data_IF_733097129748
#
_entry.id   IF_733097129748
#
_cell.length_a   1.000
_cell.length_b   1.000
_cell.length_c   1.000
_cell.angle_alpha   90.00
_cell.angle_beta   90.00
_cell.angle_gamma   90.00
#
_symmetry.space_group_name_H-M   'P 1'
#
loop_
_entity.id
_entity.type
_entity.pdbx_description
1 polymer ?
#
# COMPACT_ATOMS: atom_id res chain seq x y z
N UNK A 1 27.51 -17.26 -0.34
CA UNK A 1 26.83 -16.50 0.37
C UNK A 1 27.19 -15.71 1.29
N UNK A 2 27.54 -14.20 1.38
CA UNK A 2 28.06 -13.60 2.39
C UNK A 2 26.69 -13.38 3.51
N UNK A 3 26.53 -13.61 4.87
CA UNK A 3 25.83 -13.48 5.70
C UNK A 3 25.10 -11.86 5.77
N UNK A 4 24.05 -11.68 5.26
CA UNK A 4 23.75 -10.15 5.39
C UNK A 4 23.93 -9.50 6.83
N UNK A 5 24.25 -8.26 7.10
CA UNK A 5 24.49 -7.63 8.05
C UNK A 5 23.19 -7.15 8.43
N UNK A 6 22.51 -7.67 9.48
CA UNK A 6 21.46 -7.17 9.82
C UNK A 6 21.22 -6.25 10.61
N UNK A 7 22.48 -5.69 11.60
CA UNK A 7 22.32 -4.30 11.86
C UNK A 7 22.00 -2.85 11.39
N UNK A 8 22.29 -2.81 9.91
CA UNK A 8 22.42 -1.79 8.88
C UNK A 8 21.12 -1.72 8.11
N UNK A 9 20.08 -2.78 8.25
CA UNK A 9 18.81 -3.18 7.52
C UNK A 9 17.37 -2.64 7.92
N UNK A 10 17.17 -1.38 7.26
CA UNK A 10 16.54 -0.59 7.45
C UNK A 10 14.98 -0.90 6.68
N UNK A 11 15.13 -1.37 5.86
CA UNK A 11 13.76 -2.17 5.04
C UNK A 11 14.37 -4.06 4.64
N UNK A 12 13.08 -3.80 4.70
CA UNK A 12 13.09 -5.63 4.01
C UNK A 12 12.10 -5.64 2.79
N UNK A 13 13.02 -6.71 2.02
CA UNK A 13 11.96 -7.10 0.79
C UNK A 13 12.02 -8.42 0.91
N UNK A 14 10.63 -8.92 0.98
CA UNK A 14 10.43 -10.29 0.73
C UNK A 14 9.99 -10.46 -0.84
N UNK A 15 11.04 -11.67 -1.55
CA UNK A 15 10.55 -11.98 -3.09
C UNK A 15 10.43 -13.59 -2.74
N UNK A 16 9.41 -13.81 -3.23
CA UNK A 16 8.81 -15.54 -3.21
C UNK A 16 9.72 -16.13 -4.73
N UNK A 17 10.95 -16.61 -4.10
CA UNK A 17 11.15 -17.26 -5.04
C UNK A 17 10.45 -18.79 -5.47
N UNK A 18 10.06 -19.06 -6.13
CA UNK A 18 9.42 -20.23 -6.87
C UNK A 18 10.38 -21.53 -7.31
N UNK A 19 10.64 -22.00 -6.16
CA UNK A 19 11.41 -23.16 -6.05
C UNK A 19 10.63 -24.30 -6.09
N UNK A 20 10.34 -24.82 -7.18
CA UNK A 20 9.59 -26.16 -7.52
C UNK A 20 10.22 -27.34 -7.20
N UNK A 21 10.21 -28.07 -5.81
CA UNK A 21 10.08 -28.92 -5.17
C UNK A 21 9.29 -29.11 -4.04
N UNK A 22 8.26 -30.17 -3.54
CA UNK A 22 7.56 -30.86 -2.03
C UNK A 22 8.19 -30.10 -0.77
N UNK A 23 7.30 -29.57 -0.62
CA UNK A 23 6.69 -28.93 1.02
C UNK A 23 8.16 -28.29 1.10
N UNK A 24 8.56 -26.98 1.19
CA UNK A 24 8.86 -25.96 2.20
C UNK A 24 7.65 -24.83 2.22
N UNK A 25 6.92 -25.01 3.68
CA UNK A 25 6.16 -23.52 4.02
C UNK A 25 7.30 -22.83 4.43
N UNK A 26 7.41 -21.43 3.50
CA UNK A 26 8.03 -20.04 3.78
C UNK A 26 7.64 -20.11 5.15
N UNK A 27 7.95 -20.29 5.65
CA UNK A 27 7.72 -19.99 7.35
C UNK A 27 8.72 -18.86 7.15
N UNK A 28 7.78 -17.34 7.27
CA UNK A 28 8.10 -16.08 7.80
C UNK A 28 9.05 -16.54 9.01
N UNK A 29 10.07 -17.58 9.49
CA UNK A 29 10.86 -17.36 10.35
C UNK A 29 10.90 -15.99 11.29
N UNK A 30 10.00 -15.78 12.55
CA UNK A 30 10.33 -14.94 13.26
C UNK A 30 11.45 -13.93 13.01
N UNK A 31 11.62 -12.92 12.34
CA UNK A 31 13.19 -12.37 11.95
C UNK A 31 12.55 -10.91 12.86
N UNK A 32 13.05 -11.47 13.91
CA UNK A 32 13.42 -9.67 14.79
C UNK A 32 14.16 -9.14 14.19
N UNK A 33 14.08 -7.93 13.31
CA UNK A 33 15.11 -7.19 13.48
C UNK A 33 15.96 -6.56 14.36
N UNK A 34 17.05 -5.85 14.61
CA UNK A 34 18.21 -5.89 15.68
C UNK A 34 17.39 -4.26 15.64
N UNK A 35 16.29 -3.43 14.84
CA UNK A 35 16.11 -2.08 15.09
C UNK A 35 14.42 -2.06 13.92
N UNK A 36 13.41 -1.28 14.41
CA UNK A 36 12.33 -1.54 13.95
C UNK A 36 12.70 -1.10 12.38
N UNK A 37 11.80 -1.99 11.61
CA UNK A 37 11.85 -2.06 10.10
C UNK A 37 10.86 -0.42 9.64
N UNK A 38 11.43 0.30 9.37
CA UNK A 38 10.60 1.64 8.87
C UNK A 38 10.22 1.39 7.51
N UNK A 39 10.88 0.27 6.36
CA UNK A 39 10.00 0.48 5.13
C UNK A 39 9.99 -1.02 4.81
N UNK A 40 8.91 -1.83 3.80
CA UNK A 40 8.52 -2.80 3.28
C UNK A 40 8.19 -3.06 2.23
N UNK A 41 8.72 -3.42 1.32
CA UNK A 41 8.87 -3.73 -0.01
C UNK A 41 8.34 -5.33 -0.32
N UNK A 42 7.10 -5.79 -1.01
CA UNK A 42 6.41 -6.61 -1.25
C UNK A 42 6.64 -6.85 -2.62
N UNK A 43 7.64 -7.59 -3.28
CA UNK A 43 6.97 -8.15 -4.63
C UNK A 43 6.77 -8.96 -4.91
N UNK A 44 5.77 -8.68 -6.58
CA UNK A 44 4.58 -10.16 -6.51
C UNK A 44 4.74 -11.37 -6.08
N UNK A 45 3.76 -11.89 -6.23
CA UNK A 45 3.67 -13.00 -5.79
C UNK A 45 2.98 -14.04 -6.82
N UNK A 46 3.38 -13.67 -8.03
CA UNK A 46 3.03 -14.14 -9.26
C UNK A 46 3.92 -15.32 -9.07
N UNK A 47 3.32 -16.37 -9.20
CA UNK A 47 3.72 -17.43 -10.48
C UNK A 47 2.74 -18.34 -11.13
N UNK A 48 3.01 -17.89 -12.71
CA UNK A 48 2.33 -18.95 -13.49
C UNK A 48 1.90 -20.32 -13.79
N UNK A 49 1.37 -20.83 -12.05
CA UNK A 49 0.96 -22.12 -12.04
C UNK A 49 -0.49 -22.28 -11.44
N UNK A 50 -1.31 -23.12 -12.20
CA UNK A 50 -3.06 -23.20 -11.87
C UNK A 50 -2.98 -23.09 -10.22
N UNK A 51 -1.81 -23.46 -9.31
CA UNK A 51 -2.22 -22.88 -7.93
C UNK A 51 -2.14 -21.25 -7.65
N UNK A 52 -3.49 -20.76 -7.63
CA UNK A 52 -3.00 -18.87 -6.96
C UNK A 52 -3.64 -18.90 -5.82
N UNK A 53 -3.86 -19.82 -5.08
CA UNK A 53 -4.12 -19.89 -3.18
C UNK A 53 -2.92 -19.35 -2.44
N UNK A 54 -1.54 -19.70 -3.44
CA UNK A 54 -0.25 -20.00 -2.43
C UNK A 54 0.22 -18.07 -2.30
N UNK A 55 -0.51 -17.43 -2.87
CA UNK A 55 -0.10 -16.11 -2.55
C UNK A 55 -0.84 -15.47 -1.74
N UNK A 56 -2.29 -15.93 -1.75
CA UNK A 56 -2.93 -14.73 -0.67
C UNK A 56 -2.74 -15.18 1.22
N UNK A 57 -2.22 -16.45 1.03
CA UNK A 57 -1.81 -16.66 2.04
C UNK A 57 -0.43 -16.34 2.76
N UNK A 58 0.15 -15.70 2.25
CA UNK A 58 2.01 -14.77 2.31
C UNK A 58 0.97 -13.61 2.69
N UNK A 59 0.17 -12.82 2.27
CA UNK A 59 -0.08 -11.48 2.56
C UNK A 59 -0.66 -11.21 3.99
N UNK A 60 -1.63 -12.22 4.72
CA UNK A 60 -2.18 -12.62 5.54
C UNK A 60 -1.15 -12.61 6.68
N UNK A 61 0.14 -13.30 6.00
CA UNK A 61 0.88 -13.89 7.26
C UNK A 61 1.43 -12.38 8.00
N UNK A 62 1.45 -11.36 6.96
CA UNK A 62 2.16 -10.22 7.21
C UNK A 62 1.49 -9.52 8.45
N UNK A 63 -0.18 -9.77 8.32
CA UNK A 63 -0.51 -9.12 9.67
C UNK A 63 -0.42 -9.82 11.12
N UNK A 64 0.26 -11.48 10.62
CA UNK A 64 0.29 -12.08 11.89
C UNK A 64 1.15 -12.30 12.56
N UNK A 65 2.35 -12.11 11.59
CA UNK A 65 3.67 -12.74 12.27
C UNK A 65 4.54 -11.45 11.72
N UNK A 66 4.44 -10.05 11.41
CA UNK A 66 5.32 -9.37 11.06
C UNK A 66 4.31 -7.85 12.24
N UNK A 67 4.54 -8.36 13.64
CA UNK A 67 4.77 -6.88 14.32
C UNK A 67 5.50 -5.83 13.73
N UNK A 68 4.82 -5.07 12.71
CA UNK A 68 5.62 -3.40 12.52
C UNK A 68 5.23 -2.46 12.87
N UNK A 69 4.96 -1.87 14.27
CA UNK A 69 4.88 -0.95 14.58
C UNK A 69 5.64 0.14 14.25
N UNK A 70 6.13 0.27 13.72
CA UNK A 70 7.26 1.58 13.27
C UNK A 70 6.87 1.33 11.35
N UNK A 71 6.33 0.41 10.95
CA UNK A 71 6.45 0.19 9.83
C UNK A 71 6.01 2.05 8.80
N UNK A 72 6.62 3.03 8.12
CA UNK A 72 5.97 3.99 7.72
C UNK A 72 5.70 4.10 6.23
N UNK A 73 6.98 3.12 5.56
CA UNK A 73 6.63 2.98 3.97
C UNK A 73 5.89 1.49 3.87
N UNK A 74 5.12 1.95 2.76
CA UNK A 74 4.75 -0.06 2.33
C UNK A 74 4.78 0.35 0.65
N UNK A 75 5.68 -0.28 0.07
CA UNK A 75 5.63 -0.92 -1.53
C UNK A 75 4.72 -2.14 -1.80
N UNK A 76 4.00 -2.07 -2.28
CA UNK A 76 3.13 -3.42 -2.84
C UNK A 76 3.38 -3.19 -4.39
N UNK A 77 4.17 -3.81 -5.02
CA UNK A 77 4.65 -4.09 -6.58
C UNK A 77 3.22 -5.36 -6.76
N UNK A 78 2.84 -5.51 -8.25
CA UNK A 78 1.80 -5.82 -8.62
C UNK A 78 0.68 -6.95 -8.18
N UNK A 79 -0.21 -6.21 -7.23
CA UNK A 79 -1.32 -6.80 -6.51
C UNK A 79 -2.47 -7.58 -7.29
N UNK A 80 -2.30 -8.60 -7.53
CA UNK A 80 -3.52 -9.36 -7.87
C UNK A 80 -5.09 -9.33 -7.27
N UNK A 81 -5.83 -8.65 -8.07
CA UNK A 81 -7.17 -8.98 -7.39
C UNK A 81 -8.05 -10.30 -6.64
N UNK A 82 -7.20 -11.16 -7.59
CA UNK A 82 -7.86 -12.43 -7.77
C UNK A 82 -6.67 -13.34 -7.05
N UNK A 83 -5.59 -12.26 -6.54
CA UNK A 83 -4.82 -13.58 -5.21
C UNK A 83 -5.31 -12.84 -4.06
N UNK A 84 -5.41 -11.57 -3.97
CA UNK A 84 -5.69 -10.89 -2.81
C UNK A 84 -6.93 -9.53 -2.95
N UNK A 85 -8.04 -10.74 -2.02
CA UNK A 85 -9.05 -9.48 -2.23
C UNK A 85 -8.92 -8.03 -1.48
N UNK A 86 -10.02 -6.82 -2.15
CA UNK A 86 -10.02 -5.81 -1.33
C UNK A 86 -9.92 -6.12 0.17
N UNK A 87 -11.03 -6.99 0.59
CA UNK A 87 -11.24 -6.84 2.14
C UNK A 87 -9.99 -7.44 2.98
N UNK A 88 -9.22 -8.32 2.42
CA UNK A 88 -7.64 -9.13 2.99
C UNK A 88 -7.13 -7.76 2.42
N UNK A 89 -6.77 -6.86 1.54
CA UNK A 89 -6.03 -5.74 1.83
C UNK A 89 -6.26 -4.83 2.49
N UNK A 90 -7.48 -4.10 2.69
CA UNK A 90 -7.77 -3.69 4.30
C UNK A 90 -7.65 -3.92 5.11
N UNK A 91 -8.14 -5.27 5.39
CA UNK A 91 -7.63 -6.17 6.84
C UNK A 91 -5.76 -6.12 7.44
N UNK A 92 -4.94 -5.74 5.66
CA UNK A 92 -3.08 -6.28 6.45
C UNK A 92 -3.34 -4.36 6.64
N UNK A 93 -3.87 -3.14 6.08
CA UNK A 93 -3.53 -2.22 6.59
C UNK A 93 -4.37 -1.16 7.53
N UNK A 94 -4.85 -2.35 8.26
CA UNK A 94 -6.02 -2.11 9.54
C UNK A 94 -4.92 -1.67 10.46
N UNK A 95 -3.55 -3.23 10.32
CA UNK A 95 -2.83 -3.60 11.15
C UNK A 95 -1.75 -2.49 11.24
N UNK A 96 -1.61 -1.68 10.22
CA UNK A 96 -0.14 -1.09 10.06
C UNK A 96 -0.76 0.57 10.20
N UNK A 97 -0.92 1.06 11.61
CA UNK A 97 -1.55 2.31 11.57
C UNK A 97 -0.17 3.23 11.62
N UNK A 98 0.78 3.03 11.67
CA UNK A 98 1.91 3.85 11.40
C UNK A 98 2.57 4.15 9.82
N UNK A 99 1.74 3.97 9.00
CA UNK A 99 2.22 3.95 7.55
C UNK A 99 2.03 5.68 7.11
N UNK A 100 3.33 6.02 6.64
CA UNK A 100 2.57 7.56 6.10
C UNK A 100 3.75 7.28 5.08
N UNK A 101 3.87 6.34 4.06
CA UNK A 101 3.76 6.47 2.65
C UNK A 101 3.33 4.75 2.10
N UNK A 102 2.25 4.97 1.16
CA UNK A 102 1.93 3.68 0.50
C UNK A 102 2.16 3.89 -1.08
N UNK A 103 2.85 3.05 -1.59
CA UNK A 103 2.69 3.14 -2.67
C UNK A 103 1.83 1.64 -3.68
N UNK A 104 0.62 1.19 -3.76
CA UNK A 104 0.42 0.37 -4.35
C UNK A 104 0.64 0.35 -6.18
N UNK A 105 1.67 -0.64 -6.06
CA UNK A 105 1.10 -0.99 -7.84
C UNK A 105 0.71 -1.89 -8.35
N UNK A 106 -0.56 -1.38 -9.05
CA UNK A 106 -1.55 -2.51 -9.06
C UNK A 106 -1.94 -1.92 -10.87
N UNK A 107 -2.67 -2.87 -11.78
CA UNK A 107 -3.43 -2.51 -12.54
C UNK A 107 -4.85 -2.44 -11.96
N UNK A 108 -5.32 -2.62 -10.87
CA UNK A 108 -6.57 -2.79 -10.77
C UNK A 108 -7.09 -2.08 -9.56
N UNK A 109 -7.66 -0.54 -9.96
CA UNK A 109 -8.33 0.20 -8.92
C UNK A 109 -8.57 -0.01 -7.91
N UNK A 110 -8.90 -1.61 -7.78
CA UNK A 110 -9.99 -1.93 -6.21
C UNK A 110 -8.96 -1.34 -5.32
N UNK A 111 -7.99 -1.56 -5.07
CA UNK A 111 -6.79 -1.62 -3.98
C UNK A 111 -6.26 -0.48 -3.11
N UNK A 112 -6.98 0.72 -4.11
CA UNK A 112 -6.53 2.18 -3.83
C UNK A 112 -7.88 2.65 -3.21
N UNK A 113 -9.24 2.03 -4.29
CA UNK A 113 -10.54 2.04 -3.66
C UNK A 113 -10.93 2.22 -2.19
N UNK A 114 -9.88 0.94 -1.99
CA UNK A 114 -10.14 0.34 -0.36
C UNK A 114 -9.53 1.37 0.46
N UNK A 115 -9.04 2.49 0.25
CA UNK A 115 -8.18 3.64 0.76
C UNK A 115 -9.46 4.71 0.86
N UNK A 116 -10.09 4.82 0.60
CA UNK A 116 -11.67 5.31 0.60
C UNK A 116 -12.40 5.07 1.78
N UNK A 117 -12.45 5.93 2.59
CA UNK A 117 -13.37 5.69 4.38
C UNK A 117 -14.24 4.53 3.80
N UNK A 118 -14.05 3.53 4.60
CA UNK A 118 -15.10 2.67 5.12
C UNK A 118 -15.70 3.32 6.35
N UNK A 119 -17.15 3.34 6.69
CA UNK A 119 -18.09 4.58 7.19
C UNK A 119 -17.51 4.42 9.02
N UNK A 120 -16.48 3.64 9.24
CA UNK A 120 -16.67 3.42 10.92
C UNK A 120 -14.97 3.50 11.17
N UNK A 121 -14.20 3.20 9.98
CA UNK A 121 -12.55 3.01 9.79
C UNK A 121 -11.49 3.76 9.17
N UNK A 122 -10.76 4.29 9.50
CA UNK A 122 -9.59 4.55 8.52
C UNK A 122 -8.45 4.17 8.18
N UNK A 123 -8.41 3.25 7.42
CA UNK A 123 -6.93 2.49 7.02
C UNK A 123 -6.09 3.69 6.84
N UNK A 124 -4.75 3.24 7.84
CA UNK A 124 -3.71 4.14 7.85
C UNK A 124 -3.90 5.63 8.15
N UNK A 125 -4.20 5.79 9.40
CA UNK A 125 -4.37 7.77 9.65
C UNK A 125 -3.54 7.88 9.62
N UNK A 126 -2.25 7.61 9.51
CA UNK A 126 -1.17 8.56 9.97
C UNK A 126 -0.56 8.65 7.96
N UNK A 127 -1.88 8.08 7.09
CA UNK A 127 -0.66 8.34 5.68
C UNK A 127 -0.68 9.59 5.18
N UNK A 128 0.34 10.18 4.54
CA UNK A 128 1.19 11.42 4.16
C UNK A 128 1.41 10.89 2.52
N UNK A 129 1.81 9.97 2.25
CA UNK A 129 1.81 10.07 0.93
C UNK A 129 1.55 8.60 0.27
N UNK A 130 0.22 9.13 -0.80
CA UNK A 130 -0.06 7.92 -1.76
C UNK A 130 0.54 8.05 -3.14
N UNK A 131 0.92 6.85 -3.35
CA UNK A 131 1.71 6.79 -4.89
C UNK A 131 1.59 5.70 -5.90
N UNK A 132 0.46 6.19 -6.64
CA UNK A 132 0.01 5.02 -7.42
C UNK A 132 0.63 4.92 -8.70
N UNK A 133 0.86 4.13 -8.87
CA UNK A 133 1.87 3.70 -10.94
C UNK A 133 1.08 2.40 -11.16
N UNK A 134 0.48 2.90 -12.33
CA UNK A 134 0.22 1.88 -13.38
C UNK A 134 -1.55 1.89 -13.03
N UNK A 135 -2.03 2.31 -12.70
CA UNK A 135 -3.11 1.67 -12.40
C UNK A 135 -4.48 2.32 -12.90
N UNK A 136 -5.85 1.79 -13.50
CA UNK A 136 -7.08 2.19 -14.46
C UNK A 136 -7.76 2.80 -13.16
N UNK A 137 -7.25 4.01 -11.89
CA UNK A 137 -8.17 4.35 -11.44
C UNK A 137 -8.53 5.70 -11.51
N UNK A 138 -9.72 6.03 -12.05
CA UNK A 138 -10.19 7.45 -12.26
C UNK A 138 -10.43 8.92 -11.45
N UNK A 139 -10.79 9.92 -11.70
CA UNK A 139 -10.48 10.90 -11.23
C UNK A 139 -10.70 11.04 -10.15
N UNK A 140 -12.65 10.66 -10.16
CA UNK A 140 -13.62 10.62 -9.29
C UNK A 140 -13.30 9.44 -8.14
N UNK A 141 -12.88 8.46 -8.53
CA UNK A 141 -12.22 7.23 -7.39
C UNK A 141 -11.28 8.11 -6.53
N UNK A 142 -10.18 8.51 -6.61
CA UNK A 142 -9.60 9.63 -6.06
C UNK A 142 -9.94 10.69 -5.20
N UNK A 143 -11.13 11.62 -6.14
CA UNK A 143 -11.58 12.67 -5.38
C UNK A 143 -12.45 12.16 -4.18
N UNK A 144 -13.24 10.69 -4.39
CA UNK A 144 -13.73 10.05 -3.35
C UNK A 144 -12.73 9.68 -1.87
N UNK A 145 -11.43 9.20 -2.39
CA UNK A 145 -10.26 9.57 -1.36
C UNK A 145 -9.85 10.56 -0.36
N UNK A 146 -9.59 11.25 -1.27
CA UNK A 146 -9.65 12.95 -0.71
C UNK A 146 -10.81 13.58 -0.15
N UNK A 147 -11.56 13.42 -0.76
CA UNK A 147 -12.99 14.13 0.40
C UNK A 147 -13.10 12.45 1.44
N UNK A 148 -12.78 11.76 1.46
CA UNK A 148 -12.86 10.97 3.05
C UNK A 148 -12.53 11.04 3.88
N UNK A 149 -11.39 11.59 3.34
CA UNK A 149 -9.97 11.74 4.32
C UNK A 149 -10.20 13.63 5.10
N UNK A 150 -10.57 13.99 3.97
CA UNK A 150 -11.29 15.43 4.71
C UNK A 150 -12.13 15.39 5.90
N UNK A 151 -13.45 14.94 5.55
CA UNK A 151 -14.47 14.75 6.10
C UNK A 151 -14.09 14.27 7.73
N UNK A 152 -13.55 13.64 7.98
CA UNK A 152 -13.13 12.42 9.32
C UNK A 152 -12.65 13.88 10.42
N UNK A 153 -12.06 15.11 9.90
CA UNK A 153 -10.92 15.56 10.99
C UNK A 153 -12.15 16.80 11.43
N UNK A 154 -12.81 15.79 12.66
CA UNK A 154 -13.30 17.12 13.56
C UNK A 154 -12.50 17.12 14.70
N UNK A 155 -11.42 16.95 14.70
CA UNK A 155 -10.62 17.48 15.89
C UNK A 155 -9.10 17.75 15.96
N UNK A 156 -8.38 16.63 15.24
CA UNK A 156 -7.30 16.56 15.02
C UNK A 156 -6.59 18.03 13.38
N UNK A 157 -5.24 18.33 13.83
CA UNK A 157 -4.78 18.96 12.55
C UNK A 157 -5.13 18.21 11.24
N UNK A 158 -5.69 19.00 10.42
CA UNK A 158 -5.44 18.58 8.98
C UNK A 158 -4.22 17.58 8.55
N UNK A 159 -4.95 16.51 8.23
CA UNK A 159 -3.06 15.77 7.44
C UNK A 159 -3.24 15.63 6.02
N UNK A 160 -2.13 16.34 6.04
CA UNK A 160 -1.63 16.43 4.86
C UNK A 160 -1.40 14.98 3.74
N UNK A 161 -2.52 15.20 2.79
CA UNK A 161 -1.77 14.21 1.62
C UNK A 161 -1.63 14.78 0.40
N UNK A 162 -0.09 13.94 0.13
CA UNK A 162 0.52 14.18 -0.82
C UNK A 162 0.41 13.27 -2.03
N UNK A 163 -0.44 12.96 -3.24
CA UNK A 163 -0.58 12.48 -4.49
C UNK A 163 0.33 11.92 -5.36
N UNK A 164 0.60 11.09 -5.70
CA UNK A 164 1.70 10.64 -6.73
C UNK A 164 1.03 10.09 -7.97
N UNK A 165 0.78 10.44 -9.31
CA UNK A 165 0.86 9.44 -9.60
C UNK A 165 1.61 9.06 -10.97
N UNK A 166 1.43 8.07 -11.65
CA UNK A 166 3.12 7.76 -12.46
C UNK A 166 1.93 6.58 -13.71
N UNK A 167 2.03 7.14 -15.20
CA UNK A 167 1.64 6.15 -15.60
C UNK A 167 -0.14 6.03 -15.59
N UNK A 168 -0.92 6.67 -14.76
CA UNK A 168 -2.65 6.48 -14.72
C UNK A 168 -3.17 7.04 -16.13
N UNK A 169 -3.24 5.88 -17.05
CA UNK A 169 -4.10 5.86 -18.49
C UNK A 169 -5.36 6.59 -18.20
N UNK A 170 -6.04 6.40 -17.31
CA UNK A 170 -7.98 6.36 -17.16
C UNK A 170 -7.85 8.06 -16.89
N UNK A 171 -6.87 8.82 -16.36
CA UNK A 171 -7.29 10.11 -15.85
C UNK A 171 -7.04 11.49 -16.95
N UNK A 172 -7.93 11.92 -16.88
CA UNK A 172 -8.46 13.36 -18.02
C UNK A 172 -7.66 14.27 -16.98
N UNK A 173 -7.41 15.38 -18.14
CA UNK A 173 -7.06 16.90 -17.68
C UNK A 173 -7.98 17.15 -16.47
N UNK A 174 -9.26 17.04 -16.84
CA UNK A 174 -10.22 17.90 -15.92
C UNK A 174 -10.50 17.42 -14.50
N UNK A 175 -10.29 15.81 -14.46
CA UNK A 175 -10.02 14.86 -13.07
C UNK A 175 -8.82 15.57 -12.55
N UNK A 176 -7.19 15.64 -12.87
CA UNK A 176 -6.13 16.41 -12.31
C UNK A 176 -6.81 17.76 -11.65
N UNK A 177 -7.68 18.60 -12.42
CA UNK A 177 -8.00 20.27 -12.28
C UNK A 177 -8.61 19.94 -11.06
N UNK A 178 -10.05 18.87 -10.50
CA UNK A 178 -10.46 19.05 -9.72
C UNK A 178 -9.67 18.86 -8.25
N UNK A 179 -9.03 17.24 -8.54
CA UNK A 179 -7.67 16.80 -7.65
C UNK A 179 -6.92 18.31 -7.12
N UNK A 180 -6.61 18.93 -7.97
CA UNK A 180 -5.47 20.03 -7.55
C UNK A 180 -6.54 21.20 -6.29
N UNK A 181 -7.83 21.05 -6.94
CA UNK A 181 -8.64 22.52 -6.36
C UNK A 181 -9.21 21.93 -4.76
N UNK A 182 -9.43 20.26 -5.00
CA UNK A 182 -9.56 19.58 -3.74
C UNK A 182 -8.55 19.32 -2.98
N UNK A 183 -7.30 18.99 -3.46
CA UNK A 183 -6.52 18.82 -2.22
C UNK A 183 -5.84 20.22 -2.01
N UNK A 184 -5.64 21.55 -2.64
CA UNK A 184 -5.60 22.45 -2.29
C UNK A 184 -6.35 23.34 -1.00
N UNK A 185 -7.54 22.69 -1.02
CA UNK A 185 -8.79 23.14 -0.20
C UNK A 185 -8.67 22.45 1.11
N UNK A 186 -8.27 21.14 0.72
CA UNK A 186 -8.21 20.04 1.82
C UNK A 186 -6.42 20.19 2.79
N UNK A 187 -5.27 20.15 2.01
CA UNK A 187 -4.17 19.95 2.36
C UNK A 187 -3.30 21.12 2.76
N UNK A 188 -2.81 22.40 2.22
CA UNK A 188 -2.38 23.71 1.94
C UNK A 188 -1.18 22.64 1.18
N UNK A 189 -0.88 22.95 -0.24
CA UNK A 189 -0.22 22.83 -1.16
C UNK A 189 1.27 21.63 -1.22
N UNK A 190 0.81 20.77 -2.20
CA UNK A 190 1.76 19.84 -1.85
C UNK A 190 1.24 18.49 -2.99
N UNK A 191 1.30 18.92 -4.56
CA UNK A 191 1.02 18.03 -5.50
C UNK A 191 1.89 18.07 -6.34
N UNK A 192 2.55 17.13 -6.91
CA UNK A 192 3.63 17.22 -7.51
C UNK A 192 3.46 15.85 -8.82
N UNK A 193 3.17 16.06 -10.28
CA UNK A 193 2.81 15.47 -11.10
C UNK A 193 4.30 14.98 -11.94
N UNK A 194 4.20 13.99 -12.28
CA UNK A 194 5.22 13.12 -13.20
C UNK A 194 4.70 13.00 -14.20
N UNK A 195 4.35 13.44 -15.33
CA UNK A 195 4.01 12.46 -16.83
C UNK A 195 5.48 11.94 -17.42
#
# INVERSE_FOLDING_TARGET
MRPVDMARLRGLSIIHSGARRNRTQASLVFIHPPRPLTALRLFPMFRETAEGVIGGRSFLNIRRDLRLPQLKALKITHIDPQIVSAATFAEVLDHLPSIQLLEPISRSPIFVRTLAFMSDRRLCPSLQALQIEHSSITGEDLLTIVESRTQATGDTAPVRLRLVLVDCSTMDQSSVLKLRVASALAFGFGVSWTW
#
